data_IF_073882820373
#
_entry.id   IF_073882820373
#
_cell.length_a   1.000
_cell.length_b   1.000
_cell.length_c   1.000
_cell.angle_alpha   90.00
_cell.angle_beta   90.00
_cell.angle_gamma   90.00
#
_symmetry.space_group_name_H-M   'P 1'
#
loop_
_entity.id
_entity.type
_entity.pdbx_description
1 polymer ?
#
# COMPACT_ATOMS: atom_id res chain seq x y z
N UNK A 1 39.27 -42.34 37.09
CA UNK A 1 38.86 -40.73 36.94
C UNK A 1 38.43 -40.19 35.84
N UNK A 2 37.67 -40.16 35.19
CA UNK A 2 36.94 -39.55 34.23
C UNK A 2 36.17 -38.33 34.67
N UNK A 3 36.86 -36.96 33.55
CA UNK A 3 36.91 -35.92 34.11
C UNK A 3 35.90 -35.38 33.24
N UNK A 4 34.65 -34.80 33.52
CA UNK A 4 33.77 -34.43 33.07
C UNK A 4 33.72 -32.64 32.40
N UNK A 5 33.98 -32.90 31.16
CA UNK A 5 33.64 -31.51 30.71
C UNK A 5 32.27 -30.74 30.73
N UNK A 6 31.64 -29.67 31.29
CA UNK A 6 30.47 -28.96 31.13
C UNK A 6 30.82 -28.28 30.01
N UNK A 7 30.46 -28.14 28.83
CA UNK A 7 30.59 -27.21 27.64
C UNK A 7 28.88 -26.18 28.33
N UNK A 8 29.82 -25.20 28.59
CA UNK A 8 28.79 -23.98 29.31
C UNK A 8 28.25 -23.59 27.55
N UNK A 9 26.78 -23.37 27.23
CA UNK A 9 26.20 -23.10 25.99
C UNK A 9 25.96 -21.42 25.96
N UNK A 10 26.44 -20.80 25.94
CA UNK A 10 26.36 -19.05 25.59
C UNK A 10 24.90 -18.68 24.81
N UNK A 11 24.20 -18.56 25.50
CA UNK A 11 22.64 -18.67 25.28
C UNK A 11 23.17 -16.93 24.49
N UNK A 12 23.10 -17.00 23.08
CA UNK A 12 22.80 -15.63 22.90
C UNK A 12 21.39 -14.82 22.30
N UNK A 13 21.14 -13.77 23.88
CA UNK A 13 20.56 -13.09 24.13
C UNK A 13 19.99 -11.62 23.07
N UNK A 14 19.66 -12.43 21.58
CA UNK A 14 19.10 -11.09 20.85
C UNK A 14 18.24 -10.46 21.17
N UNK A 15 18.81 -9.10 21.88
CA UNK A 15 18.16 -8.25 22.30
C UNK A 15 17.24 -7.24 20.85
N UNK A 16 15.99 -7.69 20.78
CA UNK A 16 15.12 -6.61 20.07
C UNK A 16 15.14 -5.61 20.41
N UNK A 17 15.82 -4.82 19.53
CA UNK A 17 15.57 -3.05 20.20
C UNK A 17 13.82 -2.99 19.53
N UNK A 18 12.87 -2.68 20.64
CA UNK A 18 11.72 -1.76 19.96
C UNK A 18 12.21 -0.66 19.30
N UNK A 19 11.83 -0.61 18.12
CA UNK A 19 12.23 0.51 17.26
C UNK A 19 10.91 1.36 18.35
N UNK A 20 11.61 2.92 17.99
CA UNK A 20 10.41 3.96 18.52
C UNK A 20 9.22 3.52 17.36
N UNK A 21 8.08 4.43 18.78
CA UNK A 21 6.90 4.19 17.69
C UNK A 21 6.96 5.64 16.70
N UNK A 22 6.71 4.89 15.75
CA UNK A 22 6.86 6.16 14.85
C UNK A 22 5.38 7.35 15.28
N UNK A 23 6.08 8.62 15.14
CA UNK A 23 5.08 9.73 15.60
C UNK A 23 3.83 9.56 14.59
N UNK A 24 2.74 9.38 14.84
CA UNK A 24 2.01 9.85 13.81
C UNK A 24 1.89 11.09 13.12
N UNK A 25 1.19 11.88 11.64
CA UNK A 25 1.28 12.91 11.50
C UNK A 25 0.19 14.07 12.52
N UNK A 26 0.73 15.11 11.99
CA UNK A 26 -0.71 16.20 13.07
C UNK A 26 -1.96 15.86 11.72
N UNK A 27 -2.78 15.78 12.70
CA UNK A 27 -4.07 15.61 11.76
C UNK A 27 -4.79 16.50 10.90
N UNK A 28 -4.29 17.87 10.76
CA UNK A 28 -3.91 18.99 9.40
C UNK A 28 -3.21 18.80 8.57
N UNK A 29 -2.05 17.61 8.72
CA UNK A 29 -1.64 17.44 7.60
C UNK A 29 -2.34 16.43 6.41
N UNK A 30 -3.04 15.99 6.77
CA UNK A 30 -4.08 15.35 5.88
C UNK A 30 -5.72 16.41 5.63
N UNK A 31 -5.48 17.21 5.81
CA UNK A 31 -6.52 18.12 5.64
C UNK A 31 -6.15 19.08 3.74
N UNK A 32 -6.57 19.57 3.03
CA UNK A 32 -5.91 20.32 1.77
C UNK A 32 -5.78 22.01 2.48
N UNK A 33 -4.97 22.81 2.09
CA UNK A 33 -4.82 23.61 2.29
C UNK A 33 -6.20 24.44 1.71
N UNK A 34 -6.73 25.81 1.99
CA UNK A 34 -6.86 26.64 1.66
C UNK A 34 -6.35 27.36 0.59
N UNK A 35 -7.50 26.61 -0.36
CA UNK A 35 -6.93 27.24 -2.01
C UNK A 35 -5.50 25.81 -2.27
N UNK A 36 -5.28 24.97 -3.35
CA UNK A 36 -4.44 24.20 -3.86
C UNK A 36 -3.51 25.51 -4.05
N UNK A 37 -2.20 25.45 -4.78
CA UNK A 37 -1.12 25.89 -5.39
C UNK A 37 -1.00 25.64 -7.01
N UNK A 38 -0.97 26.40 -7.66
CA UNK A 38 -0.85 26.13 -8.72
C UNK A 38 0.36 25.28 -8.84
N UNK A 39 0.60 24.59 -9.58
CA UNK A 39 1.52 23.42 -10.41
C UNK A 39 1.25 22.14 -11.43
N UNK A 40 1.91 21.68 -11.91
CA UNK A 40 1.94 20.10 -12.47
C UNK A 40 1.92 19.18 -11.45
N UNK A 41 0.71 17.79 -11.94
CA UNK A 41 0.25 16.97 -11.45
C UNK A 41 1.93 16.72 -10.47
N UNK A 42 2.04 15.81 -9.53
CA UNK A 42 3.12 15.39 -8.95
C UNK A 42 3.95 16.32 -7.96
N UNK A 43 3.54 17.35 -7.97
CA UNK A 43 4.20 18.70 -7.37
C UNK A 43 3.30 18.61 -5.83
N UNK A 44 4.76 18.66 -4.67
CA UNK A 44 5.08 18.39 -3.61
C UNK A 44 4.18 19.63 -2.91
N UNK A 45 3.51 19.53 -1.94
CA UNK A 45 2.24 20.61 -1.32
C UNK A 45 3.48 20.83 0.05
N UNK A 46 3.37 19.71 0.90
CA UNK A 46 4.04 19.48 2.34
C UNK A 46 4.88 18.22 2.06
N UNK A 47 5.85 18.54 3.28
CA UNK A 47 6.53 17.35 3.61
C UNK A 47 7.06 17.89 4.93
N UNK A 48 7.00 16.76 5.90
CA UNK A 48 6.86 17.21 7.47
C UNK A 48 8.48 16.31 7.76
N UNK A 49 9.24 15.72 8.50
CA UNK A 49 9.88 15.21 9.69
C UNK A 49 8.99 14.39 10.69
N UNK A 50 8.65 13.11 10.47
CA UNK A 50 8.93 11.57 10.72
C UNK A 50 9.20 10.81 10.14
N UNK A 51 9.12 9.71 10.17
CA UNK A 51 9.25 8.68 9.23
C UNK A 51 8.29 9.10 8.51
N UNK A 52 8.23 9.11 6.50
CA UNK A 52 7.97 10.63 6.33
C UNK A 52 7.16 10.89 5.58
N UNK A 53 6.05 11.45 5.61
CA UNK A 53 4.97 12.09 4.95
C UNK A 53 4.61 13.44 3.76
N UNK A 54 4.12 13.31 2.97
CA UNK A 54 4.09 14.12 1.83
C UNK A 54 2.57 14.14 1.48
N UNK A 55 2.49 15.45 0.37
CA UNK A 55 0.99 15.31 -0.17
C UNK A 55 1.16 15.53 -1.79
N UNK A 56 0.38 15.13 -2.86
CA UNK A 56 0.46 15.22 -4.38
C UNK A 56 -0.93 14.89 -5.10
N UNK A 57 -1.24 15.52 -6.11
CA UNK A 57 -2.75 16.00 -6.74
C UNK A 57 -2.93 16.73 -8.06
N UNK A 58 -4.08 16.41 -8.23
CA UNK A 58 -4.56 17.27 -9.83
C UNK A 58 -6.57 17.54 -8.86
N UNK A 59 -7.06 18.99 -9.20
CA UNK A 59 -7.58 19.78 -7.55
C UNK A 59 -8.07 18.70 -6.65
N UNK A 60 -7.11 17.60 -6.66
CA UNK A 60 -7.49 16.94 -5.06
C UNK A 60 -6.25 16.45 -4.21
N UNK A 61 -5.74 16.25 -3.07
CA UNK A 61 -5.62 16.35 -2.20
C UNK A 61 -4.92 14.46 -2.05
N UNK A 62 -3.44 13.97 -2.24
CA UNK A 62 -3.45 12.88 -1.90
C UNK A 62 -1.93 12.35 -0.88
N UNK A 63 -2.40 12.08 -0.05
CA UNK A 63 -0.92 11.60 0.98
C UNK A 63 0.16 10.72 0.63
N UNK A 64 1.18 10.27 1.04
CA UNK A 64 1.87 9.11 0.95
C UNK A 64 2.83 9.22 1.79
N UNK A 65 4.04 8.24 1.82
CA UNK A 65 4.95 8.13 2.49
C UNK A 65 5.93 8.00 1.58
N UNK A 66 7.23 7.50 1.96
CA UNK A 66 8.89 7.29 1.61
C UNK A 66 9.73 7.16 2.50
N UNK A 67 10.40 6.23 2.13
CA UNK A 67 11.73 5.45 2.36
C UNK A 67 12.91 5.51 1.82
N UNK A 68 13.38 6.59 2.63
CA UNK A 68 14.97 7.10 1.96
C UNK A 68 15.95 5.75 2.71
N UNK A 69 16.84 4.39 1.80
CA UNK A 69 17.58 3.41 2.14
C UNK A 69 18.54 3.97 2.75
N UNK A 70 18.97 3.58 4.37
CA UNK A 70 19.84 3.64 4.61
C UNK A 70 21.61 3.08 3.99
N UNK A 71 21.30 1.83 3.12
CA UNK A 71 22.23 0.95 2.45
C UNK A 71 22.57 2.23 1.18
N UNK A 72 23.28 1.64 0.70
CA UNK A 72 24.25 2.18 -0.77
C UNK A 72 23.47 1.59 -1.93
N UNK A 73 23.13 2.09 -3.15
CA UNK A 73 22.55 1.56 -4.04
C UNK A 73 23.75 0.57 -4.89
N UNK A 74 24.02 -0.42 -5.12
CA UNK A 74 25.10 -1.50 -5.84
C UNK A 74 25.49 -0.94 -6.98
N UNK A 75 23.90 -1.76 -7.75
CA UNK A 75 23.64 -1.63 -8.96
C UNK A 75 24.24 -0.91 -9.87
N UNK A 76 23.83 -0.89 -11.21
CA UNK A 76 24.08 0.01 -12.15
C UNK A 76 23.70 1.39 -12.08
N UNK A 77 23.99 2.47 -12.58
CA UNK A 77 23.08 3.90 -13.02
C UNK A 77 23.05 4.22 -11.20
N UNK A 78 22.09 5.54 -11.27
CA UNK A 78 21.48 6.42 -10.06
C UNK A 78 20.69 5.07 -9.52
N UNK A 79 20.35 5.40 -8.18
CA UNK A 79 19.60 4.88 -7.35
C UNK A 79 18.29 4.85 -7.62
N UNK A 80 17.81 3.60 -7.67
CA UNK A 80 16.33 3.36 -8.17
C UNK A 80 15.16 3.88 -7.26
N UNK A 81 13.85 4.12 -7.59
CA UNK A 81 12.78 4.32 -7.02
C UNK A 81 11.65 3.60 -7.58
N UNK A 82 11.30 2.73 -6.42
CA UNK A 82 9.76 2.07 -6.39
C UNK A 82 8.84 2.43 -6.05
N UNK A 83 7.69 2.96 -6.82
CA UNK A 83 6.11 3.26 -6.41
C UNK A 83 5.61 2.16 -6.35
N UNK A 84 5.01 2.21 -4.65
CA UNK A 84 4.33 1.10 -4.21
C UNK A 84 2.88 1.59 -4.87
N UNK A 85 2.17 0.59 -5.28
CA UNK A 85 0.60 0.58 -5.04
C UNK A 85 0.49 -0.32 -4.01
N UNK A 86 -0.53 0.63 -2.97
CA UNK A 86 -0.77 -0.40 -1.66
C UNK A 86 -1.91 -1.40 -2.03
N UNK A 87 -2.32 -2.42 -1.69
CA UNK A 87 -2.82 -3.64 -1.87
C UNK A 87 -4.11 -2.66 -0.76
N UNK A 88 -5.36 -3.85 -0.92
CA UNK A 88 -6.76 -2.94 -0.47
C UNK A 88 -6.23 -2.92 1.47
N UNK A 89 -6.76 -1.91 1.93
CA UNK A 89 -6.31 -1.21 3.21
C UNK A 89 -8.06 -1.17 3.76
N UNK A 90 -8.86 -0.90 3.52
CA UNK A 90 -9.98 -0.88 4.09
C UNK A 90 -10.42 0.52 3.19
N UNK A 91 -12.00 1.72 3.68
CA UNK A 91 -11.90 3.06 3.26
C UNK A 91 -11.94 3.81 4.44
N UNK A 92 -11.70 3.58 5.58
CA UNK A 92 -11.35 4.36 6.65
C UNK A 92 -10.00 5.01 6.59
N UNK A 93 -10.26 6.72 7.18
CA UNK A 93 -9.22 7.31 6.68
C UNK A 93 -7.92 6.52 7.59
N UNK A 94 -7.92 5.89 8.94
CA UNK A 94 -7.31 5.26 9.54
C UNK A 94 -6.65 3.80 9.12
N UNK A 95 -6.75 3.40 8.22
CA UNK A 95 -6.17 2.58 7.33
C UNK A 95 -5.31 3.07 6.49
N UNK A 96 -5.31 4.10 5.75
CA UNK A 96 -4.38 4.85 4.98
C UNK A 96 -3.06 4.60 5.12
N UNK A 97 -2.37 3.77 4.26
CA UNK A 97 -0.87 3.39 4.77
C UNK A 97 0.16 4.23 5.32
N UNK A 98 0.17 5.44 5.27
CA UNK A 98 1.14 6.61 5.71
C UNK A 98 0.55 6.31 7.15
N UNK A 99 -0.60 5.88 7.53
CA UNK A 99 -1.02 5.89 9.02
C UNK A 99 -0.45 4.94 9.81
N UNK A 100 -0.34 3.55 9.07
CA UNK A 100 -0.13 2.29 9.76
C UNK A 100 1.56 2.08 9.61
N UNK A 101 1.94 3.12 9.27
CA UNK A 101 3.41 2.54 9.06
C UNK A 101 3.91 2.69 10.22
N UNK A 102 5.34 1.88 10.65
CA UNK A 102 5.87 1.44 11.50
C UNK A 102 5.50 0.23 12.16
N UNK A 103 4.45 -0.18 12.26
CA UNK A 103 3.67 -1.77 12.96
C UNK A 103 3.71 -2.27 11.70
N UNK A 104 4.06 -3.62 11.53
CA UNK A 104 3.32 -5.08 11.00
C UNK A 104 2.18 -5.41 10.84
N UNK A 105 1.77 -5.03 12.70
CA UNK A 105 0.49 -5.55 13.27
C UNK A 105 -0.06 -4.10 14.01
N UNK A 106 -1.08 -3.54 13.66
CA UNK A 106 -1.75 -2.09 14.41
C UNK A 106 -3.05 -2.56 14.98
N UNK A 107 -3.15 -1.93 16.09
CA UNK A 107 -4.68 -1.91 16.69
C UNK A 107 -5.23 -1.13 16.77
N UNK A 108 -6.34 -0.26 15.76
CA UNK A 108 -6.67 0.82 15.60
C UNK A 108 -8.09 0.65 16.37
N UNK A 109 -8.68 -0.09 17.17
CA UNK A 109 -9.65 -0.36 18.35
C UNK A 109 -9.43 -2.08 18.69
N UNK A 110 -10.62 -2.08 19.46
CA UNK A 110 -10.33 -3.27 20.28
C UNK A 110 -10.75 -4.89 19.53
N UNK A 111 -11.54 -4.04 18.45
CA UNK A 111 -12.37 -5.68 17.31
C UNK A 111 -11.11 -5.16 15.78
N UNK A 112 -10.13 -3.81 15.89
CA UNK A 112 -9.84 -3.26 14.25
C UNK A 112 -7.87 -3.89 14.72
N UNK A 113 -7.83 -4.56 13.48
CA UNK A 113 -6.15 -4.64 13.54
C UNK A 113 -5.80 -3.95 11.47
N UNK A 114 -4.96 -3.45 11.79
CA UNK A 114 -4.22 -2.81 10.21
C UNK A 114 -3.25 -3.65 10.06
N UNK A 115 -2.81 -4.86 9.30
CA UNK A 115 -1.66 -5.37 8.65
C UNK A 115 -0.67 -4.40 7.71
N UNK A 116 0.60 -3.76 7.96
CA UNK A 116 0.87 -3.08 7.08
C UNK A 116 1.68 -3.70 6.03
N UNK A 117 0.99 -5.22 5.91
CA UNK A 117 1.53 -6.32 4.71
C UNK A 117 2.62 -5.48 3.99
N UNK A 118 2.66 -4.02 3.48
CA UNK A 118 3.22 -3.81 2.41
C UNK A 118 4.65 -3.86 3.09
N UNK A 119 5.29 -3.28 4.39
CA UNK A 119 6.38 -3.12 4.72
C UNK A 119 7.09 -4.43 4.60
N UNK A 120 6.96 -5.71 4.49
CA UNK A 120 7.30 -6.81 4.02
C UNK A 120 7.99 -6.46 2.72
N UNK A 121 7.50 -5.79 1.95
CA UNK A 121 8.11 -5.78 -0.04
C UNK A 121 9.25 -4.25 0.41
N UNK A 122 8.53 -3.39 1.10
CA UNK A 122 9.48 -2.22 1.50
C UNK A 122 10.71 -1.96 2.16
N UNK A 123 10.91 -3.36 3.26
CA UNK A 123 11.94 -3.36 4.15
C UNK A 123 13.00 -4.22 3.02
N UNK A 124 12.74 -5.29 2.09
CA UNK A 124 13.25 -6.14 1.51
C UNK A 124 13.81 -4.92 0.08
N UNK A 125 12.74 -3.86 -0.51
CA UNK A 125 13.48 -3.06 -1.50
C UNK A 125 14.66 -2.31 -0.63
N UNK A 126 14.45 -1.44 0.72
CA UNK A 126 15.23 -0.84 1.41
C UNK A 126 16.48 -1.32 1.82
N UNK A 127 16.87 -2.80 1.69
CA UNK A 127 17.62 -4.12 2.19
C UNK A 127 18.78 -3.73 1.14
N UNK A 128 18.20 -3.65 -0.13
CA UNK A 128 18.78 -3.46 -1.98
C UNK A 128 19.59 -2.17 -2.12
N UNK A 129 19.12 -0.99 -1.47
CA UNK A 129 19.29 0.15 -1.43
C UNK A 129 18.55 1.14 -1.95
N UNK A 130 17.33 0.50 -2.77
CA UNK A 130 16.12 0.87 -3.57
C UNK A 130 15.01 2.22 -2.60
N UNK A 131 15.15 3.14 -3.30
CA UNK A 131 14.37 4.21 -2.57
C UNK A 131 12.52 3.62 -2.93
N UNK A 132 11.92 4.09 -2.09
CA UNK A 132 10.35 3.35 -2.46
C UNK A 132 9.26 4.45 -1.34
N UNK A 133 8.33 4.79 -2.21
CA UNK A 133 6.50 5.65 -2.06
C UNK A 133 6.30 4.71 -2.20
N UNK A 134 5.28 4.84 -1.07
CA UNK A 134 3.61 4.33 -1.34
C UNK A 134 3.26 5.21 -1.47
N UNK A 135 1.44 5.32 -1.71
CA UNK A 135 0.37 6.28 -2.08
C UNK A 135 -0.88 5.99 -1.44
N UNK A 136 -1.25 6.79 -0.64
CA UNK A 136 -2.52 6.31 0.29
C UNK A 136 -3.39 6.21 -1.00
N UNK A 137 -3.48 6.90 -2.11
CA UNK A 137 -4.76 6.99 -2.89
C UNK A 137 -5.56 8.23 -2.52
N UNK A 138 -6.46 8.39 -3.40
CA UNK A 138 -7.16 9.65 -3.56
C UNK A 138 -8.51 8.77 -1.94
N UNK A 139 -8.72 9.91 -1.13
CA UNK A 139 -10.19 9.73 0.12
C UNK A 139 -9.86 8.62 0.83
N UNK A 140 -8.36 7.92 0.65
CA UNK A 140 -7.67 7.20 1.54
C UNK A 140 -6.58 7.89 3.03
N UNK A 141 -7.22 8.66 3.61
CA UNK A 141 -6.60 9.77 4.79
C UNK A 141 -6.58 10.52 4.28
N UNK A 142 -7.52 11.28 3.57
CA UNK A 142 -8.18 12.23 3.22
C UNK A 142 -9.43 12.81 3.10
N UNK A 143 -10.08 13.57 3.51
CA UNK A 143 -11.30 14.25 2.57
C UNK A 143 -12.00 13.62 1.61
N UNK A 144 -13.04 12.58 1.43
CA UNK A 144 -13.68 12.07 0.29
C UNK A 144 -13.51 10.71 0.36
N UNK A 145 -14.41 9.91 -0.37
CA UNK A 145 -14.55 8.34 -0.54
C UNK A 145 -13.36 8.12 -1.25
N UNK A 146 -12.47 6.39 -0.39
CA UNK A 146 -11.54 6.26 -0.71
C UNK A 146 -11.82 5.71 -2.47
N UNK A 147 -11.38 6.40 -3.54
CA UNK A 147 -11.65 5.74 -5.06
C UNK A 147 -11.44 4.29 -5.26
N UNK A 148 -11.57 3.48 -3.93
CA UNK A 148 -11.04 1.40 -4.08
C UNK A 148 -11.62 0.99 -5.73
N UNK A 149 -10.74 0.40 -6.23
CA UNK A 149 -10.86 0.00 -7.72
C UNK A 149 -10.98 1.10 -8.87
N UNK A 150 -11.03 2.23 -8.44
CA UNK A 150 -10.84 3.33 -10.00
C UNK A 150 -9.16 3.18 -10.57
N UNK A 151 -9.61 2.59 -12.02
CA UNK A 151 -8.41 2.56 -12.49
C UNK A 151 -7.39 4.26 -13.01
N UNK A 152 -8.10 4.91 -13.08
CA UNK A 152 -7.84 6.16 -13.42
C UNK A 152 -7.29 6.85 -12.13
N UNK A 153 -7.80 7.07 -11.07
CA UNK A 153 -7.47 7.70 -10.13
C UNK A 153 -6.51 6.76 -8.91
N UNK A 154 -6.59 5.52 -9.25
CA UNK A 154 -5.33 4.60 -7.89
C UNK A 154 -4.37 4.96 -9.05
N UNK A 155 -4.12 4.76 -10.50
CA UNK A 155 -3.22 4.82 -11.31
C UNK A 155 -2.53 6.41 -11.33
N UNK A 156 -3.21 7.38 -11.46
CA UNK A 156 -2.87 9.11 -11.14
C UNK A 156 -1.99 8.74 -9.77
N UNK A 157 -2.65 8.57 -8.78
CA UNK A 157 -2.01 8.67 -7.54
C UNK A 157 -0.22 7.94 -7.48
N UNK A 158 -0.69 6.71 -8.08
CA UNK A 158 0.61 5.63 -8.08
C UNK A 158 2.05 6.26 -8.79
N UNK A 159 1.49 7.09 -9.62
CA UNK A 159 2.43 7.76 -10.93
C UNK A 159 2.64 9.40 -10.44
N UNK A 160 1.33 10.03 -9.37
CA UNK A 160 2.06 11.28 -9.04
C UNK A 160 2.82 11.38 -7.61
N UNK A 161 2.63 9.97 -7.23
CA UNK A 161 3.70 9.37 -5.99
C UNK A 161 4.76 9.54 -6.49
N UNK A 162 4.89 8.70 -7.43
CA UNK A 162 6.39 8.49 -8.07
C UNK A 162 6.90 9.93 -8.14
N UNK A 163 6.48 11.21 -9.20
CA UNK A 163 6.97 12.49 -9.91
C UNK A 163 7.29 13.09 -8.41
N UNK A 164 6.03 13.15 -7.08
CA UNK A 164 6.61 13.96 -5.99
C UNK A 164 7.69 13.41 -4.97
N UNK A 165 8.21 12.31 -5.16
CA UNK A 165 9.40 11.92 -4.74
C UNK A 165 10.39 12.08 -5.23
N UNK A 166 10.72 12.12 -6.59
CA UNK A 166 11.86 12.60 -7.71
C UNK A 166 12.27 13.93 -7.50
N UNK A 167 11.16 14.47 -6.20
CA UNK A 167 11.41 16.21 -6.50
C UNK A 167 11.42 16.68 -5.23
N UNK A 168 11.55 15.46 -4.21
CA UNK A 168 11.81 15.63 -2.84
C UNK A 168 13.19 16.41 -2.71
N UNK A 169 13.42 17.30 -1.91
CA UNK A 169 14.85 17.87 -1.73
C UNK A 169 15.46 16.63 -0.36
N UNK A 170 16.65 16.65 -0.47
CA UNK A 170 17.57 16.02 0.53
C UNK A 170 17.75 14.72 0.51
N UNK A 171 17.12 13.66 -0.97
CA UNK A 171 17.20 12.48 -0.72
C UNK A 171 18.66 12.37 -1.76
N UNK A 172 18.59 11.31 -1.72
CA UNK A 172 19.14 10.25 -2.51
C UNK A 172 18.96 9.64 -4.50
N UNK A 173 17.76 10.22 -4.24
CA UNK A 173 17.39 10.19 -5.67
C UNK A 173 18.06 11.13 -6.36
N UNK A 174 18.38 11.31 -7.72
CA UNK A 174 18.78 11.81 -8.61
C UNK A 174 17.96 12.05 -9.83
N UNK A 175 17.93 13.17 -10.45
CA UNK A 175 16.41 13.51 -11.75
C UNK A 175 17.11 12.44 -12.72
N UNK A 176 15.98 11.76 -13.15
CA UNK A 176 16.10 10.27 -14.37
C UNK A 176 16.70 9.16 -13.92
N UNK A 177 16.94 8.93 -12.17
CA UNK A 177 16.78 8.09 -11.93
C UNK A 177 15.63 6.38 -12.43
N UNK A 178 15.63 5.59 -12.37
CA UNK A 178 15.05 4.82 -12.76
C UNK A 178 13.78 4.77 -12.01
N UNK A 179 12.66 4.12 -12.48
CA UNK A 179 11.30 4.27 -11.72
C UNK A 179 10.65 2.86 -11.55
N UNK A 180 10.17 2.22 -10.77
CA UNK A 180 9.52 0.55 -11.18
C UNK A 180 8.07 1.10 -10.42
N UNK A 181 7.22 0.49 -10.49
CA UNK A 181 6.21 -0.11 -9.86
C UNK A 181 5.86 -1.29 -9.64
N UNK A 182 5.38 -1.60 -8.02
CA UNK A 182 5.12 -2.75 -7.79
C UNK A 182 3.64 -2.68 -6.85
N UNK A 183 3.15 -3.77 -6.96
CA UNK A 183 1.51 -3.75 -6.25
C UNK A 183 0.94 -5.23 -6.23
N UNK A 184 -0.50 -5.80 -5.16
CA UNK A 184 -0.48 -6.91 -5.01
C UNK A 184 -1.69 -6.52 -4.49
N UNK A 185 -2.92 -7.43 -4.39
CA UNK A 185 -4.25 -7.66 -3.98
C UNK A 185 -5.36 -7.09 -5.02
N UNK A 186 -5.38 -5.62 -5.39
CA UNK A 186 -5.77 -4.75 -6.04
C UNK A 186 -6.79 -5.05 -7.51
N UNK A 187 -7.63 -5.28 -7.10
CA UNK A 187 -7.85 -5.78 -8.69
C UNK A 187 -9.38 -4.25 -9.49
N UNK A 188 -9.32 -3.98 -10.33
CA UNK A 188 -9.65 -2.64 -10.48
C UNK A 188 -11.34 -2.57 -11.50
N UNK A 189 -12.46 -1.89 -11.44
CA UNK A 189 -13.33 -1.99 -11.69
C UNK A 189 -14.09 -0.21 -12.15
N UNK A 190 -13.51 0.55 -13.05
CA UNK A 190 -14.12 1.34 -13.13
C UNK A 190 -15.49 2.36 -13.39
N UNK A 191 -16.49 1.21 -13.83
CA UNK A 191 -17.35 1.28 -14.26
C UNK A 191 -18.64 0.88 -13.37
N UNK A 192 -18.21 0.22 -12.39
CA UNK A 192 -19.55 -0.42 -11.50
C UNK A 192 -20.11 0.99 -10.70
N UNK A 193 -19.44 1.97 -10.03
CA UNK A 193 -20.35 2.66 -9.17
C UNK A 193 -21.60 3.04 -9.30
N UNK A 194 -21.73 3.67 -10.53
CA UNK A 194 -22.98 4.36 -11.27
C UNK A 194 -23.83 3.12 -11.19
N UNK A 195 -23.60 1.88 -11.53
CA UNK A 195 -24.45 0.84 -11.59
C UNK A 195 -24.56 -0.31 -10.37
N UNK A 196 -23.84 0.05 -9.46
CA UNK A 196 -23.84 -0.28 -8.25
C UNK A 196 -24.91 0.69 -7.29
N UNK A 197 -24.90 1.79 -7.54
CA UNK A 197 -25.93 2.57 -6.69
C UNK A 197 -27.13 2.36 -7.27
N UNK A 198 -27.30 2.36 -8.77
CA UNK A 198 -28.57 1.92 -8.87
C UNK A 198 -29.11 0.47 -8.44
N UNK A 199 -28.41 -0.43 -8.12
CA UNK A 199 -28.68 -2.00 -8.05
C UNK A 199 -28.91 -1.82 -6.27
N UNK A 200 -28.92 -0.97 -5.36
CA UNK A 200 -28.72 -1.48 -3.70
C UNK A 200 -30.20 -1.11 -3.00
N UNK A 201 -30.46 -1.46 -2.58
CA UNK A 201 -31.18 -1.98 -1.35
C UNK A 201 -31.17 -0.94 -0.54
N UNK A 202 -31.73 -0.62 0.73
CA UNK A 202 -32.05 0.17 1.69
C UNK A 202 -30.58 -0.58 2.61
N UNK A 203 -30.52 -2.35 2.71
CA UNK A 203 -29.43 -2.68 3.69
C UNK A 203 -28.09 -2.43 3.01
N UNK A 204 -28.09 -2.74 1.15
CA UNK A 204 -26.70 -1.84 0.44
C UNK A 204 -26.40 -1.10 0.74
N UNK A 205 -27.15 0.02 0.82
CA UNK A 205 -26.89 1.56 1.29
C UNK A 205 -25.67 1.51 2.69
N UNK A 206 -27.01 1.02 3.61
CA UNK A 206 -26.36 1.11 5.03
C UNK A 206 -24.79 0.07 5.16
N UNK A 207 -24.89 -1.11 4.45
CA UNK A 207 -23.63 -1.74 4.39
C UNK A 207 -22.56 -0.26 3.22
N UNK A 208 -22.46 0.17 2.51
CA UNK A 208 -21.98 0.82 2.02
C UNK A 208 -21.40 2.54 2.91
N UNK A 209 -22.37 2.80 3.37
CA UNK A 209 -22.47 3.59 4.66
C UNK A 209 -21.20 3.22 5.85
N UNK A 210 -21.43 1.90 6.12
CA UNK A 210 -20.90 1.53 7.31
C UNK A 210 -19.20 0.90 6.73
N UNK A 211 -19.04 0.55 5.54
CA UNK A 211 -17.47 0.38 5.17
C UNK A 211 -16.74 1.41 4.40
N UNK A 212 -17.57 2.36 4.41
CA UNK A 212 -16.83 4.07 4.02
C UNK A 212 -15.62 4.12 5.46
N UNK A 213 -16.30 3.75 6.72
CA UNK A 213 -15.56 3.87 7.70
C UNK A 213 -15.04 2.85 8.13
N UNK A 214 -14.39 1.33 7.49
CA UNK A 214 -14.12 0.48 7.81
C UNK A 214 -12.47 -0.12 7.38
N UNK A 215 -11.88 -0.62 8.01
CA UNK A 215 -10.34 -1.37 7.34
C UNK A 215 -10.98 -2.79 6.61
N UNK A 216 -10.04 -3.19 6.14
CA UNK A 216 -10.88 -4.24 5.39
C UNK A 216 -10.84 -5.12 6.55
N UNK A 217 -10.47 -5.84 7.42
CA UNK A 217 -10.70 -6.61 8.73
C UNK A 217 -11.91 -6.47 9.37
N UNK A 218 -12.29 -5.49 9.65
CA UNK A 218 -13.79 -5.20 9.98
C UNK A 218 -14.50 -5.51 9.15
N UNK A 219 -14.67 -5.17 7.92
CA UNK A 219 -14.84 -5.13 7.07
C UNK A 219 -15.75 -6.54 6.56
N UNK A 220 -14.51 -7.64 6.91
CA UNK A 220 -14.42 -8.61 6.43
C UNK A 220 -15.50 -9.68 7.59
N UNK A 221 -14.91 -8.68 8.90
CA UNK A 221 -16.06 -9.38 10.10
C UNK A 221 -17.53 -9.18 10.14
N UNK A 222 -18.01 -7.98 9.67
CA UNK A 222 -18.81 -7.70 9.69
C UNK A 222 -19.88 -8.01 8.51
N UNK A 223 -19.54 -8.09 7.44
CA UNK A 223 -20.06 -8.08 6.07
C UNK A 223 -19.15 -9.25 5.13
N UNK A 224 -18.40 -9.62 5.74
CA UNK A 224 -17.40 -11.12 5.01
C UNK A 224 -18.55 -12.14 4.93
N UNK A 225 -18.55 -12.87 3.62
CA UNK A 225 -19.10 -14.14 3.28
C UNK A 225 -20.82 -13.83 3.29
N UNK A 226 -21.52 -12.64 3.33
CA UNK A 226 -22.62 -12.65 2.86
C UNK A 226 -22.66 -12.47 1.62
N UNK A 227 -23.99 -13.12 0.94
CA UNK A 227 -24.64 -12.93 -0.55
C UNK A 227 -24.50 -11.39 -0.76
N UNK A 228 -24.30 -10.90 -2.44
CA UNK A 228 -24.88 -9.56 -2.63
C UNK A 228 -26.10 -9.43 -3.00
N UNK A 229 -27.28 -10.45 -3.21
CA UNK A 229 -28.31 -10.81 -3.13
C UNK A 229 -29.12 -10.07 -2.24
N UNK A 230 -28.48 -10.12 -0.71
CA UNK A 230 -29.36 -9.70 0.40
C UNK A 230 -28.89 -7.94 -0.14
N UNK A 231 -28.33 -7.59 -0.83
CA UNK A 231 -27.87 -6.10 -0.99
C UNK A 231 -28.42 -5.58 -1.80
N UNK A 232 -29.11 -6.13 -2.99
CA UNK A 232 -29.53 -5.18 -3.96
C UNK A 232 -31.29 -5.54 -3.77
N UNK A 233 -31.54 -4.10 -4.61
CA UNK A 233 -33.49 -3.84 -4.94
C UNK A 233 -34.01 -5.28 -5.48
N UNK A 234 -33.59 -5.65 -6.45
CA UNK A 234 -34.40 -6.99 -7.25
C UNK A 234 -33.68 -9.11 -6.63
N UNK A 235 -33.07 -8.96 -5.14
CA UNK A 235 -33.01 -9.89 -4.70
C UNK A 235 -31.61 -10.81 -6.09
N UNK A 236 -31.53 -10.23 -6.89
CA UNK A 236 -30.21 -10.72 -7.88
C UNK A 236 -29.19 -10.48 -7.33
N UNK A 237 -27.55 -11.54 -7.76
CA UNK A 237 -26.24 -11.20 -7.63
C UNK A 237 -25.81 -10.04 -8.23
N UNK A 238 -24.99 -9.11 -7.69
CA UNK A 238 -24.45 -8.35 -7.99
C UNK A 238 -22.97 -8.70 -9.36
N UNK A 239 -23.07 -10.00 -9.56
CA UNK A 239 -22.07 -10.74 -10.49
C UNK A 239 -22.68 -11.80 -10.95
N UNK A 240 -22.95 -11.77 -12.44
CA UNK A 240 -23.10 -13.18 -13.28
C UNK A 240 -21.90 -14.50 -13.17
N UNK A 241 -20.97 -13.83 -13.01
CA UNK A 241 -19.26 -14.68 -12.94
C UNK A 241 -19.23 -15.81 -11.94
N UNK A 242 -18.99 -16.78 -12.17
CA UNK A 242 -18.82 -17.60 -11.10
C UNK A 242 -17.67 -17.81 -10.16
N UNK A 243 -18.12 -17.78 -9.25
CA UNK A 243 -17.31 -17.59 -7.46
C UNK A 243 -15.61 -17.67 -8.28
N UNK A 244 -15.05 -16.72 -7.93
CA UNK A 244 -13.63 -17.26 -7.81
C UNK A 244 -13.20 -17.36 -6.75
N UNK A 245 -13.34 -18.92 -7.02
CA UNK A 245 -12.59 -20.13 -6.09
C UNK A 245 -12.89 -19.47 -4.26
N UNK A 246 -13.57 -20.23 -3.63
CA UNK A 246 -13.75 -19.78 -1.93
C UNK A 246 -13.24 -20.60 -1.35
N UNK A 247 -12.06 -20.04 -0.77
CA UNK A 247 -10.50 -20.08 -0.52
C UNK A 247 -9.66 -19.40 0.18
N UNK A 248 -10.32 -18.72 1.24
CA UNK A 248 -9.43 -18.39 2.35
C UNK A 248 -7.97 -17.20 1.88
N UNK A 249 -7.96 -16.43 2.60
CA UNK A 249 -6.84 -15.02 2.62
C UNK A 249 -6.01 -15.73 2.97
N UNK A 250 -5.30 -17.00 3.02
CA UNK A 250 -4.18 -17.89 2.96
C UNK A 250 -3.61 -17.93 1.06
N UNK A 251 -4.63 -18.26 0.34
CA UNK A 251 -4.29 -18.33 -0.76
C UNK A 251 -4.31 -16.99 -1.66
N UNK A 252 -4.70 -16.00 -1.02
CA UNK A 252 -3.76 -15.01 -1.67
C UNK A 252 -3.09 -13.72 -0.57
N UNK A 253 -2.92 -14.60 0.79
CA UNK A 253 -1.30 -14.00 1.54
C UNK A 253 -0.15 -14.50 1.19
N UNK A 254 -0.60 -15.92 1.02
CA UNK A 254 0.98 -17.08 0.88
C UNK A 254 1.88 -16.51 -0.53
N UNK A 255 1.02 -15.71 -1.64
CA UNK A 255 1.58 -15.85 -2.95
C UNK A 255 2.66 -14.23 -2.53
N UNK A 256 1.79 -13.35 -1.94
CA UNK A 256 2.48 -12.49 -1.15
C UNK A 256 3.78 -12.41 -0.91
N UNK A 257 3.95 -13.07 0.55
CA UNK A 257 4.87 -13.67 1.17
C UNK A 257 6.14 -14.19 0.85
N UNK A 258 5.48 -15.37 0.42
CA UNK A 258 6.84 -16.18 -1.21
C UNK A 258 7.25 -15.30 -2.20
N UNK A 259 6.45 -14.76 -2.91
CA UNK A 259 7.06 -14.12 -3.90
C UNK A 259 8.24 -12.79 -4.00
N UNK A 260 7.89 -12.37 -2.40
CA UNK A 260 9.24 -11.42 -2.47
C UNK A 260 9.92 -11.86 -2.83
N UNK A 261 10.96 -12.53 -2.73
CA UNK A 261 12.17 -12.68 -3.05
C UNK A 261 12.29 -12.66 -4.65
N UNK A 262 11.58 -13.80 -5.39
CA UNK A 262 11.20 -13.85 -6.61
C UNK A 262 10.75 -12.03 -7.50
N UNK A 263 10.01 -11.26 -6.60
CA UNK A 263 10.07 -9.92 -7.01
C UNK A 263 10.67 -9.06 -7.00
N UNK A 264 11.80 -9.13 -5.90
CA UNK A 264 12.78 -8.22 -5.83
C UNK A 264 13.46 -8.50 -6.77
N UNK A 265 14.02 -9.47 -6.88
CA UNK A 265 15.29 -10.05 -8.31
C UNK A 265 14.68 -9.69 -9.20
N UNK A 266 13.55 -10.02 -9.53
CA UNK A 266 12.81 -9.51 -11.14
C UNK A 266 12.91 -7.96 -11.28
N UNK A 267 12.90 -7.33 -10.08
CA UNK A 267 12.83 -6.18 -10.21
C UNK A 267 14.44 -5.31 -10.27
N UNK A 268 15.32 -6.20 -9.30
CA UNK A 268 16.42 -5.21 -9.69
C UNK A 268 17.45 -6.27 -10.89
N UNK A 269 16.96 -7.35 -11.50
CA UNK A 269 17.40 -7.39 -13.28
C UNK A 269 17.00 -6.19 -14.18
N UNK A 270 15.70 -6.08 -13.86
CA UNK A 270 14.87 -4.67 -14.62
C UNK A 270 16.02 -3.35 -14.31
N UNK A 271 15.94 -3.31 -12.94
CA UNK A 271 17.39 -2.09 -12.87
C UNK A 271 18.72 -2.33 -13.36
N UNK A 272 19.13 -2.97 -13.45
CA UNK A 272 20.48 -3.73 -14.06
C UNK A 272 20.09 -3.68 -15.57
N UNK A 273 19.40 -3.52 -16.42
CA UNK A 273 19.20 -3.40 -17.53
C UNK A 273 18.97 -5.04 -18.00
N UNK A 274 18.69 -6.15 -17.28
CA UNK A 274 18.34 -7.35 -17.73
C UNK A 274 16.81 -7.36 -18.72
N UNK A 275 16.80 -8.15 -19.85
CA UNK A 275 15.50 -7.93 -20.36
C UNK A 275 14.52 -8.77 -20.01
N UNK A 276 13.18 -8.40 -19.74
CA UNK A 276 12.33 -9.29 -19.54
C UNK A 276 12.09 -10.07 -20.05
N UNK A 277 11.71 -11.70 -19.27
CA UNK A 277 11.45 -12.75 -19.67
C UNK A 277 10.16 -12.71 -20.90
N UNK A 278 10.22 -13.18 -22.25
CA UNK A 278 9.20 -12.81 -23.07
C UNK A 278 8.36 -14.33 -22.75
N UNK A 279 7.32 -14.03 -22.59
CA UNK A 279 6.22 -15.37 -22.69
C UNK A 279 5.79 -15.29 -23.78
N UNK A 280 5.57 -14.22 -25.27
CA UNK A 280 5.53 -14.16 -26.64
C UNK A 280 6.18 -15.54 -26.99
N UNK A 281 5.38 -16.26 -27.78
CA UNK A 281 5.79 -17.25 -28.45
C UNK A 281 6.11 -16.53 -29.81
N UNK A 282 7.88 -16.18 -29.95
CA UNK A 282 7.98 -15.91 -31.68
C UNK A 282 7.42 -17.18 -32.82
N UNK A 283 6.95 -16.38 -33.76
CA UNK A 283 5.83 -17.36 -34.56
C UNK A 283 7.07 -17.95 -35.18
#
# INVERSE_FOLDING_TARGET
MIGRWCAAAAAVIGVMVAGAPAAAAPPDFYLPPPGLPAGPAGDVIRAEPMPLVWQVGVPNMVTGAYFDPALPWTGPGPRPLVSMAAGTQGQGDQCAPSRTLGDVIRYVSPSETVTSYEMVFVNALLSQGIAVVITDYEGLGTPGTHSYVNRASEAHAVLDAARAAMRLPGTALRPHAPVGFWGYSHQTYPEARELIDSELNDRGRQMLADVQNQCVNETKATYGFQRTEAFTRTGEPLNPLPPINPGTGLNHALPYVFGVPESVTWMTDRFAGRPAPTTCRVP
#
